data_IF_535263806933
#
_entry.id   IF_535263806933
#
_cell.length_a   1.000
_cell.length_b   1.000
_cell.length_c   1.000
_cell.angle_alpha   90.00
_cell.angle_beta   90.00
_cell.angle_gamma   90.00
#
_symmetry.space_group_name_H-M   'P 1'
#
loop_
_entity.id
_entity.type
_entity.pdbx_description
1 polymer ?
2 water ?
#
# COMPACT_ATOMS: atom_id res chain seq x y z
N UNK A 27 9.66 -6.07 -13.50
CA UNK A 27 9.19 -4.94 -12.65
C UNK A 27 10.11 -4.64 -11.49
N UNK A 28 10.58 -3.40 -11.43
CA UNK A 28 11.48 -2.98 -10.36
C UNK A 28 10.68 -2.77 -9.07
N UNK A 29 11.30 -2.14 -8.08
CA UNK A 29 10.63 -1.88 -6.82
C UNK A 29 9.46 -0.93 -7.07
N UNK A 30 8.46 -0.99 -6.20
CA UNK A 30 7.28 -0.15 -6.32
C UNK A 30 7.62 1.33 -6.46
N UNK A 31 6.82 2.05 -7.26
CA UNK A 31 7.02 3.49 -7.41
C UNK A 31 6.62 4.07 -6.06
N UNK A 32 7.18 5.21 -5.70
CA UNK A 32 6.89 5.78 -4.39
C UNK A 32 6.67 7.28 -4.36
N UNK A 33 6.24 7.76 -3.19
CA UNK A 33 6.04 9.18 -2.91
C UNK A 33 6.64 9.41 -1.52
N UNK A 34 7.07 10.63 -1.25
CA UNK A 34 7.67 10.96 0.04
C UNK A 34 6.60 11.38 1.05
N UNK A 35 6.65 10.79 2.24
CA UNK A 35 5.68 11.10 3.30
C UNK A 35 6.37 11.68 4.53
N UNK A 36 5.92 12.86 4.99
CA UNK A 36 6.53 13.47 6.18
C UNK A 36 6.28 12.52 7.34
N UNK A 37 7.26 12.35 8.21
CA UNK A 37 7.08 11.45 9.34
C UNK A 37 5.94 11.86 10.26
N UNK A 38 5.64 13.15 10.35
CA UNK A 38 4.54 13.57 11.21
C UNK A 38 3.17 13.26 10.60
N UNK A 39 3.18 12.70 9.39
CA UNK A 39 1.95 12.30 8.71
C UNK A 39 1.88 10.78 8.61
N UNK A 40 2.61 10.09 9.48
CA UNK A 40 2.62 8.63 9.49
C UNK A 40 1.95 8.08 10.75
N UNK A 41 0.94 7.23 10.57
CA UNK A 41 0.25 6.62 11.70
C UNK A 41 0.16 5.10 11.55
N UNK A 42 -0.20 4.45 12.65
CA UNK A 42 -0.35 3.00 12.64
C UNK A 42 -1.32 2.62 11.53
N UNK A 43 -1.00 1.55 10.81
CA UNK A 43 -1.85 1.10 9.73
C UNK A 43 -1.42 1.59 8.36
N UNK A 44 -0.63 2.66 8.31
CA UNK A 44 -0.16 3.20 7.04
C UNK A 44 0.80 2.24 6.36
N UNK A 45 0.84 2.28 5.04
CA UNK A 45 1.75 1.41 4.31
C UNK A 45 3.00 2.18 3.92
N UNK A 46 4.15 1.66 4.32
CA UNK A 46 5.43 2.29 4.02
C UNK A 46 6.36 1.26 3.40
N UNK A 47 7.43 1.75 2.78
CA UNK A 47 8.42 0.85 2.21
C UNK A 47 9.43 0.69 3.33
N UNK A 48 9.54 -0.53 3.86
CA UNK A 48 10.48 -0.82 4.94
C UNK A 48 11.44 -1.89 4.41
N UNK A 49 12.73 -1.61 4.50
CA UNK A 49 13.74 -2.53 4.00
C UNK A 49 13.43 -2.95 2.57
N UNK A 50 13.00 -1.98 1.77
CA UNK A 50 12.71 -2.24 0.37
C UNK A 50 11.38 -2.86 0.01
N UNK A 51 10.50 -3.07 0.99
CA UNK A 51 9.22 -3.69 0.67
C UNK A 51 8.02 -3.04 1.36
N UNK A 52 6.85 -3.08 0.69
CA UNK A 52 5.59 -2.50 1.20
C UNK A 52 5.14 -3.22 2.46
N UNK A 53 5.04 -2.47 3.56
CA UNK A 53 4.62 -3.04 4.84
C UNK A 53 3.56 -2.21 5.53
N UNK A 54 2.72 -2.88 6.31
CA UNK A 54 1.70 -2.19 7.08
C UNK A 54 2.35 -1.90 8.43
N UNK A 55 2.44 -0.62 8.78
CA UNK A 55 3.06 -0.22 10.04
C UNK A 55 2.24 -0.67 11.24
N UNK A 56 2.88 -1.38 12.17
CA UNK A 56 2.19 -1.84 13.37
C UNK A 56 2.75 -1.23 14.65
N UNK A 57 3.90 -0.56 14.53
CA UNK A 57 4.49 0.10 15.68
C UNK A 57 5.41 1.22 15.26
N UNK A 58 5.31 2.35 15.95
CA UNK A 58 6.16 3.50 15.70
C UNK A 58 6.81 3.77 17.05
N UNK A 59 8.14 3.77 17.07
CA UNK A 59 8.87 4.01 18.30
C UNK A 59 10.03 4.95 18.03
N UNK A 60 10.74 5.31 19.09
CA UNK A 60 11.88 6.21 18.97
C UNK A 60 13.15 5.44 19.33
N UNK A 61 14.16 5.55 18.48
CA UNK A 61 15.43 4.89 18.73
C UNK A 61 16.14 5.59 19.88
N UNK A 62 16.57 4.82 20.87
CA UNK A 62 17.28 5.38 22.02
C UNK A 62 18.66 5.88 21.59
N UNK A 63 19.24 5.24 20.58
CA UNK A 63 20.57 5.61 20.11
C UNK A 63 20.65 6.83 19.20
N UNK A 64 19.66 7.01 18.32
CA UNK A 64 19.68 8.13 17.38
C UNK A 64 18.57 9.16 17.58
N UNK A 65 17.52 8.78 18.28
CA UNK A 65 16.40 9.69 18.49
C UNK A 65 15.49 9.74 17.28
N UNK A 66 15.78 8.91 16.28
CA UNK A 66 14.98 8.87 15.07
C UNK A 66 13.79 7.91 15.23
N UNK A 67 12.78 8.07 14.38
CA UNK A 67 11.60 7.22 14.43
C UNK A 67 11.95 5.84 13.86
N UNK A 68 11.47 4.79 14.52
CA UNK A 68 11.71 3.44 14.05
C UNK A 68 10.35 2.83 13.72
N UNK A 69 10.23 2.23 12.54
CA UNK A 69 8.96 1.64 12.14
C UNK A 69 9.02 0.12 12.02
N UNK A 70 8.04 -0.54 12.64
CA UNK A 70 7.91 -1.99 12.58
C UNK A 70 6.68 -2.26 11.72
N UNK A 71 6.83 -3.06 10.67
CA UNK A 71 5.71 -3.33 9.79
C UNK A 71 5.62 -4.75 9.26
N UNK A 72 4.46 -5.09 8.71
CA UNK A 72 4.22 -6.42 8.16
C UNK A 72 4.22 -6.39 6.63
N UNK A 73 5.15 -7.13 6.04
CA UNK A 73 5.26 -7.22 4.58
C UNK A 73 3.90 -7.67 4.02
N UNK A 74 3.33 -6.87 3.13
CA UNK A 74 2.02 -7.17 2.54
C UNK A 74 1.94 -8.50 1.80
N UNK A 75 3.06 -8.91 1.20
CA UNK A 75 3.10 -10.16 0.45
C UNK A 75 3.53 -11.37 1.26
N UNK A 76 4.64 -11.25 1.99
CA UNK A 76 5.15 -12.38 2.77
C UNK A 76 4.65 -12.47 4.21
N UNK A 77 4.11 -11.37 4.72
CA UNK A 77 3.60 -11.31 6.09
C UNK A 77 4.73 -11.35 7.13
N UNK A 78 5.96 -11.16 6.68
CA UNK A 78 7.11 -11.16 7.59
C UNK A 78 7.29 -9.76 8.17
N UNK A 79 7.93 -9.68 9.33
CA UNK A 79 8.16 -8.39 9.99
C UNK A 79 9.46 -7.74 9.54
N UNK A 80 9.41 -6.42 9.36
CA UNK A 80 10.59 -5.66 8.96
C UNK A 80 10.64 -4.35 9.74
N UNK A 81 11.84 -3.81 9.89
CA UNK A 81 12.03 -2.56 10.61
C UNK A 81 12.96 -1.64 9.84
N UNK A 82 12.68 -0.35 9.91
CA UNK A 82 13.54 0.65 9.28
C UNK A 82 13.30 1.97 9.97
N UNK A 83 14.37 2.74 10.13
CA UNK A 83 14.27 4.04 10.77
C UNK A 83 14.25 5.14 9.73
N UNK A 84 13.81 6.31 10.16
CA UNK A 84 13.82 7.46 9.27
C UNK A 84 15.23 8.01 9.51
N UNK A 85 15.62 9.03 8.76
CA UNK A 85 16.91 9.68 8.96
C UNK A 85 16.70 11.15 8.63
N UNK A 86 17.55 12.02 9.18
CA UNK A 86 17.41 13.44 8.94
C UNK A 86 18.25 13.99 7.79
N UNK A 87 17.63 14.82 6.97
CA UNK A 87 18.32 15.48 5.87
C UNK A 87 18.03 16.96 6.06
N UNK A 88 18.90 17.82 5.54
CA UNK A 88 18.71 19.26 5.70
C UNK A 88 18.73 19.98 4.36
N UNK A 89 17.57 20.06 3.70
CA UNK A 89 17.42 20.72 2.40
C UNK A 89 17.86 22.18 2.42
N UNK A 90 17.23 22.97 3.29
CA UNK A 90 17.55 24.39 3.40
C UNK A 90 17.86 24.78 4.84
N UNK A 91 18.38 26.00 5.04
CA UNK A 91 18.71 26.47 6.39
C UNK A 91 17.50 26.38 7.33
N UNK A 92 17.72 25.80 8.50
CA UNK A 92 16.68 25.65 9.51
C UNK A 92 15.57 24.67 9.12
N UNK A 93 15.75 23.98 8.00
CA UNK A 93 14.74 23.02 7.56
C UNK A 93 15.26 21.60 7.77
N UNK A 94 14.68 20.92 8.75
CA UNK A 94 15.05 19.55 9.06
C UNK A 94 13.91 18.66 8.61
N UNK A 95 14.19 17.74 7.70
CA UNK A 95 13.13 16.86 7.22
C UNK A 95 13.37 15.40 7.60
N UNK A 96 12.29 14.75 8.01
CA UNK A 96 12.34 13.34 8.38
C UNK A 96 11.17 12.76 7.61
N UNK A 97 11.47 11.83 6.71
CA UNK A 97 10.45 11.22 5.88
C UNK A 97 10.64 9.73 5.68
N UNK A 98 9.62 9.09 5.13
CA UNK A 98 9.67 7.67 4.80
C UNK A 98 9.02 7.61 3.43
N UNK A 99 9.19 6.50 2.73
CA UNK A 99 8.60 6.36 1.42
C UNK A 99 7.31 5.54 1.50
N UNK A 100 6.32 5.91 0.70
CA UNK A 100 5.07 5.17 0.68
C UNK A 100 4.88 4.69 -0.75
N UNK A 101 4.15 3.59 -0.98
CA UNK A 101 3.98 3.15 -2.37
C UNK A 101 2.94 3.96 -3.13
N UNK A 102 3.09 4.01 -4.45
CA UNK A 102 2.11 4.70 -5.29
C UNK A 102 1.11 3.60 -5.63
N UNK A 103 -0.15 3.81 -5.25
CA UNK A 103 -1.18 2.82 -5.53
C UNK A 103 -1.81 3.12 -6.87
N UNK A 104 -2.11 2.07 -7.62
CA UNK A 104 -2.76 2.23 -8.91
C UNK A 104 -4.23 1.86 -8.68
N UNK A 105 -5.11 2.34 -9.54
CA UNK A 105 -6.53 2.03 -9.43
C UNK A 105 -7.00 1.25 -10.64
N UNK A 106 -7.46 0.03 -10.40
CA UNK A 106 -7.95 -0.83 -11.47
C UNK A 106 -9.44 -1.05 -11.32
N UNK A 107 -10.11 -1.40 -12.41
CA UNK A 107 -11.54 -1.66 -12.36
C UNK A 107 -11.72 -3.15 -12.12
N UNK A 108 -12.84 -3.52 -11.53
CA UNK A 108 -13.14 -4.91 -11.25
C UNK A 108 -14.16 -5.39 -12.29
N UNK A 109 -13.77 -6.38 -13.10
CA UNK A 109 -14.64 -6.91 -14.13
C UNK A 109 -15.36 -8.17 -13.66
N UNK A 110 -14.70 -8.93 -12.79
CA UNK A 110 -15.28 -10.16 -12.27
C UNK A 110 -14.52 -10.64 -11.04
N UNK A 111 -15.18 -11.46 -10.23
CA UNK A 111 -14.57 -12.00 -9.03
C UNK A 111 -14.71 -13.52 -9.04
N UNK A 112 -13.62 -14.23 -8.78
CA UNK A 112 -13.65 -15.68 -8.78
C UNK A 112 -12.66 -16.33 -7.82
N UNK A 113 -13.21 -16.98 -6.79
CA UNK A 113 -12.44 -17.69 -5.78
C UNK A 113 -11.12 -17.06 -5.34
N UNK A 114 -11.20 -16.08 -4.44
CA UNK A 114 -10.00 -15.45 -3.93
C UNK A 114 -9.32 -14.39 -4.80
N UNK A 115 -9.48 -14.47 -6.11
CA UNK A 115 -8.86 -13.48 -6.99
C UNK A 115 -9.92 -12.75 -7.81
N UNK A 116 -9.50 -11.72 -8.53
CA UNK A 116 -10.44 -10.97 -9.35
C UNK A 116 -9.89 -10.69 -10.73
N UNK A 117 -10.79 -10.40 -11.66
CA UNK A 117 -10.36 -10.04 -13.00
C UNK A 117 -10.38 -8.51 -12.94
N UNK A 118 -9.21 -7.91 -13.10
CA UNK A 118 -9.10 -6.46 -13.05
C UNK A 118 -8.69 -5.91 -14.39
N UNK A 119 -8.89 -4.61 -14.57
CA UNK A 119 -8.52 -3.95 -15.81
C UNK A 119 -7.95 -2.57 -15.49
N UNK A 120 -6.79 -2.27 -16.06
CA UNK A 120 -6.14 -0.99 -15.84
C UNK A 120 -6.91 0.11 -16.56
N UNK A 121 -6.50 1.35 -16.33
CA UNK A 121 -7.12 2.52 -16.95
C UNK A 121 -7.06 2.43 -18.47
N UNK A 122 -6.02 1.77 -18.98
CA UNK A 122 -5.82 1.64 -20.42
C UNK A 122 -6.42 0.39 -21.05
N UNK A 123 -7.08 -0.45 -20.26
CA UNK A 123 -7.70 -1.65 -20.81
C UNK A 123 -6.92 -2.95 -20.65
N UNK A 124 -5.75 -2.88 -20.03
CA UNK A 124 -4.93 -4.06 -19.82
C UNK A 124 -5.62 -4.97 -18.80
N UNK A 125 -5.92 -6.20 -19.20
CA UNK A 125 -6.61 -7.16 -18.34
C UNK A 125 -5.73 -8.08 -17.50
N UNK A 126 -5.95 -8.06 -16.18
CA UNK A 126 -5.22 -8.89 -15.23
C UNK A 126 -6.23 -9.96 -14.82
N UNK A 127 -6.09 -11.17 -15.36
CA UNK A 127 -7.04 -12.25 -15.08
C UNK A 127 -7.12 -12.81 -13.66
N UNK A 128 -6.01 -12.77 -12.93
CA UNK A 128 -6.00 -13.32 -11.57
C UNK A 128 -5.33 -12.44 -10.53
N UNK A 129 -5.79 -11.20 -10.42
CA UNK A 129 -5.23 -10.27 -9.45
C UNK A 129 -5.57 -10.73 -8.03
N UNK A 130 -4.54 -11.01 -7.21
CA UNK A 130 -4.87 -11.45 -5.85
C UNK A 130 -5.37 -10.29 -4.99
N UNK A 131 -6.14 -10.63 -3.96
CA UNK A 131 -6.69 -9.64 -3.05
C UNK A 131 -6.18 -9.96 -1.65
N UNK A 132 -5.57 -8.97 -1.02
CA UNK A 132 -5.01 -9.17 0.31
C UNK A 132 -6.09 -9.53 1.32
N UNK A 133 -5.75 -10.41 2.26
CA UNK A 133 -6.71 -10.78 3.30
C UNK A 133 -6.43 -9.88 4.49
N UNK A 134 -7.05 -8.71 4.47
CA UNK A 134 -6.88 -7.73 5.53
C UNK A 134 -8.16 -6.92 5.68
N UNK A 135 -8.64 -6.81 6.92
CA UNK A 135 -9.84 -6.05 7.22
C UNK A 135 -11.05 -6.41 6.35
N UNK A 136 -11.26 -7.71 6.13
CA UNK A 136 -12.38 -8.20 5.34
C UNK A 136 -12.52 -7.51 3.99
N UNK A 137 -11.40 -7.21 3.34
CA UNK A 137 -11.43 -6.55 2.04
C UNK A 137 -12.22 -7.34 1.00
N UNK A 138 -12.03 -8.66 0.97
CA UNK A 138 -12.74 -9.49 0.01
C UNK A 138 -14.26 -9.42 0.17
N UNK A 139 -14.74 -9.52 1.41
CA UNK A 139 -16.18 -9.47 1.65
C UNK A 139 -16.74 -8.10 1.28
N UNK A 140 -16.04 -7.04 1.67
CA UNK A 140 -16.49 -5.68 1.35
C UNK A 140 -16.47 -5.47 -0.15
N UNK A 141 -15.44 -5.99 -0.81
CA UNK A 141 -15.28 -5.85 -2.25
C UNK A 141 -16.41 -6.56 -2.99
N UNK A 142 -16.69 -7.80 -2.60
CA UNK A 142 -17.73 -8.59 -3.25
C UNK A 142 -19.11 -7.96 -3.07
N UNK A 143 -19.34 -7.39 -1.89
CA UNK A 143 -20.61 -6.73 -1.59
C UNK A 143 -20.81 -5.54 -2.52
N UNK A 144 -19.76 -4.74 -2.69
CA UNK A 144 -19.82 -3.56 -3.55
C UNK A 144 -19.94 -3.95 -5.02
N UNK A 145 -19.28 -5.04 -5.39
CA UNK A 145 -19.30 -5.53 -6.76
C UNK A 145 -20.71 -5.93 -7.17
N UNK A 146 -21.40 -6.66 -6.29
CA UNK A 146 -22.75 -7.12 -6.57
C UNK A 146 -23.82 -6.03 -6.56
N UNK A 147 -23.42 -4.77 -6.41
CA UNK A 147 -24.37 -3.67 -6.40
C UNK A 147 -23.87 -2.43 -7.15
N UNK A 148 -22.92 -2.63 -8.05
CA UNK A 148 -22.38 -1.51 -8.82
C UNK A 148 -21.02 -1.82 -9.40
N UNK A 149 -20.90 -3.03 -9.95
CA UNK A 149 -19.66 -3.52 -10.55
C UNK A 149 -18.79 -2.47 -11.23
N UNK A 150 -19.38 -1.70 -12.14
CA UNK A 150 -18.63 -0.68 -12.85
C UNK A 150 -18.08 0.45 -12.00
N UNK A 151 -18.70 0.68 -10.85
CA UNK A 151 -18.25 1.75 -9.97
C UNK A 151 -17.22 1.28 -8.94
N UNK A 152 -16.95 -0.02 -8.90
CA UNK A 152 -16.00 -0.57 -7.95
C UNK A 152 -14.56 -0.53 -8.47
N UNK A 153 -13.65 -0.05 -7.63
CA UNK A 153 -12.24 0.05 -7.98
C UNK A 153 -11.41 -0.56 -6.87
N UNK A 154 -10.24 -1.08 -7.22
CA UNK A 154 -9.33 -1.65 -6.23
C UNK A 154 -8.02 -0.87 -6.26
N UNK A 155 -7.47 -0.58 -5.08
CA UNK A 155 -6.20 0.11 -4.98
C UNK A 155 -5.17 -1.00 -5.03
N UNK A 156 -4.19 -0.87 -5.92
CA UNK A 156 -3.20 -1.92 -6.12
C UNK A 156 -1.75 -1.55 -5.89
N UNK A 157 -1.04 -2.41 -5.17
CA UNK A 157 0.38 -2.21 -4.91
C UNK A 157 1.13 -3.09 -5.91
N UNK A 158 2.11 -2.50 -6.59
CA UNK A 158 2.92 -3.23 -7.57
C UNK A 158 4.35 -3.18 -7.08
N UNK A 159 4.94 -4.35 -6.88
CA UNK A 159 6.31 -4.41 -6.38
C UNK A 159 7.06 -5.63 -6.93
N UNK A 160 8.17 -5.37 -7.61
CA UNK A 160 8.98 -6.43 -8.19
C UNK A 160 8.17 -7.47 -8.95
N UNK A 161 7.36 -7.00 -9.89
CA UNK A 161 6.55 -7.89 -10.70
C UNK A 161 5.24 -8.32 -10.08
N UNK A 162 5.17 -8.37 -8.75
CA UNK A 162 3.95 -8.78 -8.08
C UNK A 162 2.96 -7.64 -7.97
N UNK A 163 1.68 -7.99 -7.97
CA UNK A 163 0.60 -7.02 -7.86
C UNK A 163 -0.45 -7.59 -6.92
N UNK A 164 -1.11 -6.72 -6.18
CA UNK A 164 -2.15 -7.19 -5.27
C UNK A 164 -3.05 -6.05 -4.86
N UNK A 165 -4.36 -6.32 -4.83
CA UNK A 165 -5.32 -5.30 -4.42
C UNK A 165 -5.22 -5.24 -2.90
N UNK A 166 -4.98 -4.05 -2.35
CA UNK A 166 -4.84 -3.90 -0.91
C UNK A 166 -5.96 -3.08 -0.28
N UNK A 167 -6.79 -2.47 -1.11
CA UNK A 167 -7.92 -1.69 -0.63
C UNK A 167 -8.93 -1.55 -1.76
N UNK A 168 -10.06 -0.93 -1.47
CA UNK A 168 -11.08 -0.75 -2.49
C UNK A 168 -11.61 0.67 -2.48
N UNK A 169 -12.42 1.00 -3.48
CA UNK A 169 -12.98 2.34 -3.60
C UNK A 169 -14.08 2.44 -4.68
N UNK A 170 -15.31 2.72 -4.26
CA UNK A 170 -16.42 2.87 -5.20
C UNK A 170 -16.33 4.31 -5.71
N UNK A 171 -16.31 4.51 -7.03
CA UNK A 171 -16.16 5.86 -7.59
C UNK A 171 -17.16 6.92 -7.11
N UNK A 172 -16.58 7.91 -6.42
CA UNK A 172 -17.27 9.05 -5.82
C UNK A 172 -18.53 9.52 -6.54
N UNK A 173 -19.28 10.39 -5.86
CA UNK A 173 -20.50 10.91 -6.43
C UNK A 173 -20.33 12.37 -6.81
#
# INVERSE_FOLDING_TARGET
MGYYDDDAHGHVEADAAPRATTGTGTGSASQTVTIPCHHIRLGDILILQGRPCQVIRISTSAATGQHRYLGVDLFTKQLHEESSFVSNPAPSVVVQTMLGPVFKQYRVLDMQDGSIVAMTETGDVKQNLPVIDQSSLWNRLQKAFESGRGSVRVLVVSDHGREMAVDMKVVHGSRL
#
